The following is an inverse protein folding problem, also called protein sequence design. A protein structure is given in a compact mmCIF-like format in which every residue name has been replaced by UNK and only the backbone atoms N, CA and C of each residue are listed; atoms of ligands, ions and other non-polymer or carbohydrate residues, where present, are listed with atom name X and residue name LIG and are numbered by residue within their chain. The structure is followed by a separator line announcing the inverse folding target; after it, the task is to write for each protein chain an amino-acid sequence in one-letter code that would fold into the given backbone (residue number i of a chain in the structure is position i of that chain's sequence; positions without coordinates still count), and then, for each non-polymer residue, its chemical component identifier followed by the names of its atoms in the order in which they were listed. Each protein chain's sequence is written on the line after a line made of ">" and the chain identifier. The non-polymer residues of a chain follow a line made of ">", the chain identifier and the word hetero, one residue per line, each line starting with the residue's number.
data_IF_576077830509
#
_entry.id   IF_576077830509
#
_cell.length_a   1.000
_cell.length_b   1.000
_cell.length_c   1.000
_cell.angle_alpha   90.00
_cell.angle_beta   90.00
_cell.angle_gamma   90.00
#
_symmetry.space_group_name_H-M   'P 1'
#
loop_
_entity.id
_entity.type
_entity.pdbx_description
1 polymer ?
#
# COMPACT_ATOMS: atom_id res chain seq x y z
N UNK A 1 -9.87 17.68 -19.69
CA UNK A 1 -8.75 17.10 -18.57
C UNK A 1 -7.72 16.39 -19.70
N UNK A 2 -6.31 16.64 -19.30
CA UNK A 2 -5.55 15.46 -19.83
C UNK A 2 -5.68 14.38 -19.54
N UNK A 3 -5.35 13.24 -20.64
CA UNK A 3 -5.81 12.04 -20.68
C UNK A 3 -4.01 11.67 -20.64
N UNK A 4 -4.27 10.30 -19.65
CA UNK A 4 -2.88 9.99 -19.17
C UNK A 4 -3.39 8.63 -19.47
N UNK A 5 -1.83 7.61 -20.15
CA UNK A 5 -2.07 6.68 -20.03
C UNK A 5 -2.36 5.39 -19.70
N UNK A 6 -2.55 5.74 -17.69
CA UNK A 6 -3.00 5.23 -17.00
C UNK A 6 -4.77 5.17 -17.21
N UNK A 7 -5.48 6.84 -17.50
CA UNK A 7 -6.26 6.72 -17.69
C UNK A 7 -6.81 6.16 -19.02
N UNK A 8 -6.23 6.09 -19.98
CA UNK A 8 -6.81 5.12 -20.98
C UNK A 8 -6.75 3.84 -20.67
N UNK A 9 -5.88 3.49 -20.06
CA UNK A 9 -6.14 2.13 -19.99
C UNK A 9 -7.51 1.83 -18.85
N UNK A 10 -7.41 2.82 -18.02
CA UNK A 10 -8.66 2.45 -16.95
C UNK A 10 -9.66 2.05 -17.61
N UNK A 11 -10.10 3.09 -18.61
CA UNK A 11 -10.94 3.94 -19.69
C UNK A 11 -11.86 2.24 -20.55
N UNK A 12 -10.47 2.00 -21.26
CA UNK A 12 -10.51 0.78 -21.79
C UNK A 12 -10.97 -0.49 -21.11
N UNK A 13 -10.87 -0.32 -19.89
CA UNK A 13 -11.06 -1.81 -19.28
C UNK A 13 -11.96 -1.52 -18.14
N UNK A 14 -13.10 -0.19 -17.79
CA UNK A 14 -14.14 -0.31 -17.46
C UNK A 14 -15.27 -0.11 -18.34
N UNK A 15 -15.29 0.62 -19.56
CA UNK A 15 -15.92 0.27 -20.35
C UNK A 15 -16.17 -1.28 -21.38
N UNK A 16 -14.95 -1.92 -20.44
CA UNK A 16 -15.74 -3.65 -20.95
C UNK A 16 -16.63 -4.00 -20.41
N UNK A 17 -17.59 -4.43 -21.58
CA UNK A 17 -18.36 -5.38 -21.18
C UNK A 17 -19.37 -5.99 -20.04
N UNK A 18 -18.74 -5.81 -18.87
CA UNK A 18 -19.01 -6.88 -17.90
C UNK A 18 -19.62 -7.42 -17.27
N UNK A 19 -21.10 -6.63 -17.65
CA UNK A 19 -22.39 -6.96 -17.18
C UNK A 19 -23.00 -7.92 -18.44
N UNK A 20 -22.55 -7.73 -19.18
CA UNK A 20 -22.52 -9.21 -20.37
C UNK A 20 -22.15 -10.28 -20.39
N UNK A 21 -20.85 -10.36 -19.42
CA UNK A 21 -20.36 -11.52 -19.10
C UNK A 21 -20.95 -11.67 -17.55
N UNK A 22 -21.70 -12.62 -17.50
CA UNK A 22 -22.12 -13.69 -16.66
C UNK A 22 -21.26 -13.79 -15.26
N UNK A 23 -21.02 -12.50 -14.89
CA UNK A 23 -19.81 -13.05 -13.77
C UNK A 23 -20.28 -12.30 -12.29
N UNK A 24 -19.62 -13.40 -11.22
CA UNK A 24 -20.36 -12.89 -9.70
C UNK A 24 -19.97 -11.67 -9.72
N UNK A 25 -20.15 -11.01 -8.71
CA UNK A 25 -19.85 -9.78 -8.07
C UNK A 25 -18.23 -9.99 -7.54
N UNK A 26 -17.43 -11.02 -7.03
CA UNK A 26 -16.78 -11.53 -6.44
C UNK A 26 -15.64 -11.64 -7.38
N UNK A 27 -16.44 -12.49 -9.08
CA UNK A 27 -15.60 -12.48 -10.16
C UNK A 27 -15.08 -11.00 -10.61
N UNK A 28 -16.04 -10.18 -10.12
CA UNK A 28 -15.45 -8.86 -11.07
C UNK A 28 -14.26 -8.20 -10.00
N UNK A 29 -14.45 -7.97 -8.53
CA UNK A 29 -13.79 -7.78 -7.68
C UNK A 29 -12.17 -8.51 -7.91
N UNK A 30 -12.34 -9.58 -8.01
CA UNK A 30 -10.80 -9.99 -8.42
C UNK A 30 -10.41 -9.60 -9.95
N UNK A 31 -11.17 -9.30 -10.78
CA UNK A 31 -10.32 -8.74 -12.16
C UNK A 31 -10.28 -7.43 -12.09
N UNK A 32 -11.09 -6.49 -11.24
CA UNK A 32 -10.19 -5.55 -10.86
C UNK A 32 -8.61 -5.50 -10.27
N UNK A 33 -8.77 -6.32 -9.04
CA UNK A 33 -7.69 -6.48 -8.32
C UNK A 33 -6.35 -6.79 -9.06
N UNK A 34 -6.45 -7.78 -10.33
CA UNK A 34 -5.99 -7.79 -11.21
C UNK A 34 -5.33 -7.14 -11.99
N UNK A 35 -6.09 -5.98 -12.46
CA UNK A 35 -6.18 -5.31 -13.14
C UNK A 35 -5.22 -3.75 -12.47
N UNK A 36 -5.38 -3.50 -11.22
CA UNK A 36 -4.72 -2.54 -10.44
C UNK A 36 -3.12 -3.18 -10.25
N UNK A 37 -3.15 -4.65 -9.73
CA UNK A 37 -1.78 -5.07 -9.48
C UNK A 37 -0.98 -5.09 -10.84
N UNK A 38 -1.48 -5.31 -12.39
CA UNK A 38 -1.09 -5.73 -13.24
C UNK A 38 -0.08 -3.86 -13.89
N UNK A 39 -1.19 -2.88 -13.70
CA UNK A 39 -0.89 -1.80 -14.04
C UNK A 39 0.63 -1.40 -12.81
N UNK A 40 0.51 -1.47 -11.63
CA UNK A 40 1.70 -1.31 -10.93
C UNK A 40 2.67 -2.43 -11.20
N UNK A 41 2.71 -3.61 -11.61
CA UNK A 41 3.66 -4.31 -11.92
C UNK A 41 4.58 -3.88 -13.10
N UNK A 42 3.20 -3.33 -13.91
CA UNK A 42 4.40 -3.43 -15.41
C UNK A 42 4.92 -1.99 -15.12
N UNK A 43 4.93 -1.10 -14.03
CA UNK A 43 5.66 0.20 -13.90
C UNK A 43 4.78 1.27 -14.74
N UNK A 44 3.64 1.47 -14.77
CA UNK A 44 2.99 2.40 -15.43
C UNK A 44 3.06 3.92 -14.78
N UNK A 45 3.64 4.78 -15.15
CA UNK A 45 3.38 6.27 -14.76
C UNK A 45 2.72 6.82 -14.49
N UNK A 46 2.26 6.99 -13.51
CA UNK A 46 0.61 7.58 -12.99
C UNK A 46 1.07 8.70 -12.00
N UNK A 47 0.39 9.92 -13.07
CA UNK A 47 0.49 11.03 -12.68
C UNK A 47 -0.46 11.17 -11.41
N UNK A 48 -0.08 12.46 -10.29
CA UNK A 48 -0.27 12.56 -9.38
C UNK A 48 -1.86 12.87 -8.68
N UNK A 49 -2.52 13.02 -9.99
CA UNK A 49 -4.10 13.49 -9.82
C UNK A 49 -4.76 11.89 -10.82
N UNK A 50 -4.03 10.87 -10.97
CA UNK A 50 -4.86 9.82 -12.00
C UNK A 50 -6.16 9.12 -11.01
N UNK A 51 -5.45 8.79 -9.66
CA UNK A 51 -6.58 7.75 -8.96
C UNK A 51 -7.70 8.65 -8.51
N UNK A 52 -7.14 10.05 -8.52
CA UNK A 52 -8.04 11.39 -8.02
C UNK A 52 -9.63 11.16 -9.06
N UNK A 53 -8.78 11.66 -9.93
CA UNK A 53 -9.87 10.75 -11.47
C UNK A 53 -10.48 9.72 -11.52
N UNK A 54 -9.77 8.99 -11.40
CA UNK A 54 -10.24 7.63 -11.39
C UNK A 54 -11.16 7.26 -10.45
N UNK A 55 -11.61 7.44 -9.03
CA UNK A 55 -12.06 7.63 -8.34
C UNK A 55 -13.70 8.67 -8.29
N UNK A 56 -13.03 9.57 -9.22
CA UNK A 56 -14.27 10.33 -9.60
C UNK A 56 -15.26 10.06 -10.14
N UNK A 57 -14.65 9.38 -11.78
CA UNK A 57 -14.88 8.34 -12.55
C UNK A 57 -15.70 7.65 -12.01
N UNK A 58 -15.12 6.63 -10.87
CA UNK A 58 -16.31 5.59 -10.63
C UNK A 58 -17.32 6.22 -9.51
N UNK A 59 -17.36 6.89 -8.63
CA UNK A 59 -17.91 7.56 -7.87
C UNK A 59 -19.53 8.01 -9.28
N UNK A 60 -19.13 8.92 -9.67
CA UNK A 60 -20.14 9.38 -10.69
C UNK A 60 -20.95 8.29 -11.86
N UNK A 61 -20.08 7.29 -11.79
CA UNK A 61 -20.71 6.22 -12.98
C UNK A 61 -21.71 4.99 -12.04
N UNK A 62 -22.72 4.60 -12.71
CA UNK A 62 -23.59 3.28 -12.84
C UNK A 62 -22.98 2.60 -11.38
N UNK A 63 -21.50 2.79 -11.27
CA UNK A 63 -20.62 1.25 -10.38
C UNK A 63 -20.48 2.30 -8.98
N UNK A 64 -21.47 2.58 -8.79
CA UNK A 64 -21.15 3.44 -7.34
C UNK A 64 -21.03 2.04 -5.93
N UNK A 65 -19.09 1.75 -5.76
CA UNK A 65 -19.08 0.88 -5.19
C UNK A 65 -17.59 0.82 -5.18
N UNK A 66 -17.50 0.71 -3.60
CA UNK A 66 -16.08 0.61 -3.26
C UNK A 66 -15.45 -0.32 -3.74
N UNK A 67 -15.80 -1.32 -5.01
CA UNK A 67 -14.84 -2.36 -5.16
C UNK A 67 -13.47 -1.67 -6.75
N UNK A 68 -13.80 -0.66 -7.05
CA UNK A 68 -13.08 -0.09 -8.32
C UNK A 68 -11.75 0.35 -7.55
N UNK A 69 -11.76 0.88 -5.98
CA UNK A 69 -11.45 1.77 -5.61
C UNK A 69 -9.57 0.97 -5.63
N UNK A 70 -8.15 2.09 -4.87
CA UNK A 70 -7.42 1.18 -4.80
C UNK A 70 -7.35 0.98 -3.26
N UNK A 71 -6.36 0.60 -2.72
CA UNK A 71 -6.30 0.15 -1.32
C UNK A 71 -5.13 0.29 -0.23
N UNK A 72 -4.92 -0.26 0.43
CA UNK A 72 -3.63 -0.32 1.62
C UNK A 72 -2.45 -1.67 0.68
N UNK A 73 -3.08 -2.43 -0.07
CA UNK A 73 -3.10 -3.68 -0.62
C UNK A 73 -2.01 -3.13 -1.81
N UNK A 74 -2.61 -2.89 -2.43
CA UNK A 74 -2.29 -1.76 -4.25
C UNK A 74 -1.08 -0.74 -3.53
N UNK A 75 -1.58 -0.31 -2.50
CA UNK A 75 -0.22 1.08 -1.98
C UNK A 75 1.23 0.47 -1.70
N UNK A 76 0.39 -0.97 -0.88
CA UNK A 76 1.96 -2.05 -0.60
C UNK A 76 2.32 -2.61 -1.77
N UNK A 77 1.79 -3.21 -2.74
CA UNK A 77 2.59 -3.57 -3.86
C UNK A 77 3.16 -2.68 -5.09
N UNK A 78 2.88 -1.54 -4.81
CA UNK A 78 3.12 -0.39 -5.86
C UNK A 78 5.06 0.25 -4.64
N UNK A 79 5.21 0.32 -3.72
CA UNK A 79 6.08 -0.29 -2.69
C UNK A 79 7.22 -0.91 -2.98
N UNK A 80 6.69 -1.96 -3.29
CA UNK A 80 7.26 -3.53 -3.25
C UNK A 80 8.12 -3.46 -4.30
N UNK A 81 7.25 -3.21 -5.72
CA UNK A 81 7.63 -3.11 -6.88
C UNK A 81 8.43 -2.04 -7.33
N UNK A 82 8.58 -1.13 -6.52
CA UNK A 82 9.74 0.15 -6.61
C UNK A 82 8.15 1.54 -8.20
N UNK A 83 7.44 0.94 -7.85
CA UNK A 83 6.72 2.21 -8.87
C UNK A 83 5.90 2.86 -7.52
N UNK A 84 7.02 4.32 -7.69
CA UNK A 84 6.93 5.52 -6.81
C UNK A 84 5.68 6.36 -7.02
N UNK A 85 5.70 6.29 -8.48
CA UNK A 85 4.19 7.15 -9.27
C UNK A 85 2.95 6.70 -8.66
N UNK A 86 2.89 5.64 -8.72
CA UNK A 86 1.81 5.06 -8.22
C UNK A 86 1.72 5.38 -6.57
N UNK A 87 2.92 5.19 -5.99
CA UNK A 87 3.21 5.15 -4.32
C UNK A 87 2.47 6.98 -4.22
N UNK A 88 3.20 7.99 -4.93
CA UNK A 88 2.97 9.26 -4.55
C UNK A 88 1.43 9.83 -4.83
N UNK A 89 0.98 8.89 -6.19
CA UNK A 89 -0.23 9.50 -6.35
C UNK A 89 -1.44 9.02 -5.06
N UNK A 90 -1.22 7.45 -4.93
CA UNK A 90 -1.75 7.58 -3.41
C UNK A 90 -1.82 7.90 -2.33
N UNK A 91 -0.77 8.78 -2.52
CA UNK A 91 -0.37 9.51 -1.29
C UNK A 91 -1.08 10.64 -1.09
N UNK A 92 -1.22 11.12 -2.23
CA UNK A 92 -1.48 12.57 -2.85
C UNK A 92 -3.51 12.05 -2.88
N UNK A 93 -3.89 11.27 -3.15
CA UNK A 93 -4.91 11.09 -2.89
C UNK A 93 -5.66 10.94 -1.57
N UNK A 94 -5.28 10.21 -0.51
CA UNK A 94 -5.65 9.81 0.76
C UNK A 94 -5.31 11.13 2.12
N UNK A 95 -3.65 12.05 1.63
CA UNK A 95 -3.39 12.81 2.27
C UNK A 95 -2.01 11.89 3.04
N UNK A 96 -1.96 10.88 3.19
CA UNK A 96 -0.55 10.34 3.44
C UNK A 96 0.55 11.05 3.16
N UNK A 97 0.96 11.23 4.84
CA UNK A 97 2.46 10.93 5.28
C UNK A 97 3.61 10.03 4.98
N UNK A 98 4.82 10.04 3.66
CA UNK A 98 5.51 9.11 3.82
C UNK A 98 5.96 9.06 5.14
N UNK A 99 6.35 7.64 5.07
CA UNK A 99 7.68 7.03 6.48
C UNK A 99 8.88 6.41 5.92
N UNK A 100 9.57 6.72 5.91
CA UNK A 100 10.66 6.54 4.91
C UNK A 100 11.89 5.98 5.66
N UNK A 101 12.84 5.18 5.92
CA UNK A 101 13.75 4.72 6.94
C UNK A 101 14.70 3.61 6.42
N UNK A 102 15.30 3.40 6.85
CA UNK A 102 16.82 1.99 6.22
C UNK A 102 16.50 0.95 7.46
N UNK A 103 16.67 -0.51 7.15
CA UNK A 103 16.71 -1.16 7.77
C UNK A 103 15.29 -2.28 7.81
N UNK A 104 14.39 -1.54 7.19
CA UNK A 104 12.59 -2.28 7.03
C UNK A 104 12.72 -3.70 6.81
N UNK A 105 12.41 -4.38 7.62
CA UNK A 105 12.15 -6.18 7.59
C UNK A 105 10.31 -6.76 6.52
N UNK A 106 10.73 -6.88 5.53
CA UNK A 106 9.37 -7.10 4.82
C UNK A 106 9.52 -8.57 3.96
N UNK A 107 10.42 -9.57 5.03
CA UNK A 107 10.07 -10.94 4.69
C UNK A 107 8.96 -11.01 5.89
N UNK A 108 7.72 -11.79 5.54
CA UNK A 108 6.52 -12.14 6.13
C UNK A 108 5.28 -11.49 5.78
N UNK A 109 5.67 -10.03 6.06
CA UNK A 109 4.44 -9.24 5.54
C UNK A 109 3.37 -9.55 4.27
N UNK A 110 3.39 -10.63 3.83
CA UNK A 110 2.64 -10.76 2.23
C UNK A 110 2.11 -12.28 2.08
N UNK A 111 1.01 -12.17 1.62
CA UNK A 111 0.63 -14.23 1.55
C UNK A 111 1.24 -14.59 0.19
N UNK A 112 1.64 -16.15 0.09
CA UNK A 112 2.55 -16.56 -0.73
C UNK A 112 2.83 -16.55 -2.19
N UNK A 113 1.37 -16.31 -2.32
CA UNK A 113 1.23 -16.07 -4.20
C UNK A 113 2.08 -14.68 -4.47
N UNK A 114 3.08 -13.77 -3.93
CA UNK A 114 3.95 -12.96 -3.96
C UNK A 114 4.72 -13.11 -4.16
N UNK A 115 5.30 -14.24 -4.11
CA UNK A 115 7.01 -14.95 -4.23
C UNK A 115 7.59 -14.24 -5.93
N UNK A 116 7.43 -12.87 -5.50
CA UNK A 116 8.31 -12.29 -6.89
C UNK A 116 10.15 -11.68 -6.15
N UNK A 117 10.88 -12.23 -7.27
CA UNK A 117 12.26 -11.50 -6.57
C UNK A 117 13.05 -10.08 -7.12
N UNK A 118 11.36 -9.42 -6.94
CA UNK A 118 12.03 -7.94 -6.61
C UNK A 118 12.25 -7.47 -5.14
N UNK A 119 14.00 -6.98 -5.23
CA UNK A 119 14.50 -6.50 -3.63
C UNK A 119 13.56 -5.26 -3.39
N UNK A 120 12.91 -5.34 -1.76
CA UNK A 120 12.79 -4.57 -1.41
C UNK A 120 12.96 -2.88 -2.06
N UNK A 121 12.21 -2.63 -2.64
CA UNK A 121 13.66 -1.15 -3.00
C UNK A 121 12.14 0.06 -2.51
N UNK A 122 13.02 0.47 -1.23
CA UNK A 122 12.88 2.22 -0.88
C UNK A 122 11.97 2.09 0.34
N UNK A 123 12.61 2.32 1.03
CA UNK A 123 12.75 2.40 2.58
C UNK A 123 11.10 3.42 3.21
N UNK A 124 9.80 2.32 1.97
CA UNK A 124 8.87 3.25 3.14
C UNK A 124 7.98 2.68 3.63
N UNK A 125 7.65 2.42 4.81
CA UNK A 125 6.48 1.36 5.37
C UNK A 125 5.18 1.80 4.83
N UNK A 126 4.87 -0.03 5.19
CA UNK A 126 3.57 -0.55 4.13
C UNK A 126 2.90 -1.36 5.85
N UNK A 127 1.45 -1.26 5.51
CA UNK A 127 0.82 -2.12 6.36
C UNK A 127 1.64 -3.83 6.38
N UNK A 128 1.37 -4.29 7.45
CA UNK A 128 2.28 -5.32 8.19
C UNK A 128 3.61 -5.68 7.83
N UNK A 129 4.71 -4.56 7.53
CA UNK A 129 5.81 -4.48 7.67
C UNK A 129 6.37 -4.55 9.34
N UNK A 130 7.52 -4.70 8.86
CA UNK A 130 8.40 -5.34 10.32
C UNK A 130 9.50 -4.12 10.73
N UNK A 131 9.71 -3.64 11.93
CA UNK A 131 10.67 -2.53 12.07
C UNK A 131 10.92 -2.92 13.55
N UNK A 132 12.58 -2.71 13.51
CA UNK A 132 13.01 -2.32 15.11
C UNK A 132 12.19 -0.66 15.71
N UNK A 133 11.76 -0.89 16.40
CA UNK A 133 11.28 0.51 17.48
C UNK A 133 11.76 0.46 18.50
N UNK A 134 12.71 1.54 19.18
CA UNK A 134 12.56 1.40 20.46
C UNK A 134 13.05 -0.10 21.31
N UNK A 135 14.07 -0.56 20.51
CA UNK A 135 14.32 -1.83 21.21
C UNK A 135 13.21 -3.23 20.83
N UNK A 136 12.57 -2.97 20.68
CA UNK A 136 11.32 -4.03 20.10
C UNK A 136 11.11 -4.54 18.46
N UNK A 137 11.03 -5.59 18.12
CA UNK A 137 10.44 -5.24 16.75
C UNK A 137 8.81 -5.56 16.88
N UNK A 138 8.31 -4.58 15.81
CA UNK A 138 6.90 -4.17 15.24
C UNK A 138 6.60 -4.46 14.16
N UNK A 139 5.06 -4.44 14.07
CA UNK A 139 4.49 -4.90 12.52
C UNK A 139 3.33 -3.62 12.73
N UNK A 140 3.76 -2.56 11.53
CA UNK A 140 2.60 -1.80 10.87
C UNK A 140 1.26 -2.33 11.18
N UNK A 141 0.72 -1.82 12.01
CA UNK A 141 -0.98 -2.39 12.20
C UNK A 141 -2.17 -1.48 10.74
N UNK A 142 -1.42 -0.34 11.00
CA UNK A 142 -2.70 0.73 10.27
C UNK A 142 -1.90 2.36 10.05
N UNK A 143 -2.56 2.76 9.57
CA UNK A 143 -2.03 4.50 9.42
C UNK A 143 -3.36 5.13 9.49
N UNK A 144 -2.74 6.52 9.95
CA UNK A 144 -3.92 7.30 10.46
C UNK A 144 -3.26 8.79 9.32
N UNK A 145 -4.01 8.71 8.32
CA UNK A 145 -3.11 9.89 7.57
C UNK A 145 -3.77 11.17 7.88
N UNK A 146 -4.84 11.46 8.79
CA UNK A 146 -5.08 12.54 9.14
C UNK A 146 -4.02 13.07 10.29
N UNK A 147 -3.97 12.44 11.35
CA UNK A 147 -3.05 12.74 12.50
C UNK A 147 -1.28 12.66 11.79
N UNK A 148 -1.43 12.01 10.62
CA UNK A 148 0.27 12.04 10.10
C UNK A 148 0.98 10.57 10.88
N UNK A 149 0.25 10.08 11.75
CA UNK A 149 0.94 8.69 12.72
C UNK A 149 0.48 7.30 11.71
N UNK A 150 1.35 6.46 12.55
CA UNK A 150 0.76 4.91 12.28
C UNK A 150 0.97 4.65 13.75
N UNK A 151 0.08 3.54 13.54
CA UNK A 151 0.22 2.54 14.31
C UNK A 151 0.99 1.14 14.09
N UNK A 152 2.20 0.75 15.45
CA UNK A 152 2.46 -0.37 14.83
C UNK A 152 2.48 -0.69 16.53
N UNK A 153 2.35 -2.50 16.69
CA UNK A 153 2.29 -3.06 17.36
C UNK A 153 3.65 -4.32 17.50
N UNK A 154 4.17 -4.53 18.81
CA UNK A 154 4.74 -5.22 19.58
C UNK A 154 4.08 -6.58 19.65
N UNK A 155 4.46 -7.96 19.54
CA UNK A 155 3.50 -9.70 19.43
C UNK A 155 4.37 -9.95 20.75
N UNK A 156 3.75 -10.65 21.45
CA UNK A 156 4.23 -12.01 21.88
C UNK A 156 4.14 -12.77 21.13
N UNK A 157 6.04 -13.65 20.87
CA UNK A 157 6.06 -14.81 20.32
C UNK A 157 4.80 -15.97 20.26
N UNK A 158 4.09 -16.54 19.49
CA UNK A 158 3.51 -17.44 19.37
C UNK A 158 4.16 -18.75 19.50
N UNK A 159 4.46 -19.57 20.19
CA UNK A 159 4.46 -21.01 20.81
C UNK A 159 4.72 -21.58 19.71
N UNK A 160 3.74 -21.70 18.52
CA UNK A 160 3.18 -22.39 17.57
C UNK A 160 3.40 -21.63 16.37
N UNK A 161 3.79 -20.37 16.46
CA UNK A 161 4.25 -20.30 15.52
C UNK A 161 3.08 -19.86 14.20
N UNK A 162 1.74 -19.13 14.40
CA UNK A 162 0.42 -19.39 13.44
C UNK A 162 0.09 -17.72 13.76
N UNK A 163 1.21 -16.94 13.42
CA UNK A 163 0.83 -15.35 13.26
C UNK A 163 0.39 -14.94 14.70
N UNK A 164 1.63 -13.41 14.95
CA UNK A 164 1.93 -12.90 16.34
C UNK A 164 -0.25 -12.38 16.21
N UNK A 165 -0.91 -12.92 17.35
CA UNK A 165 -2.29 -12.63 17.73
C UNK A 165 -2.66 -12.26 18.79
N UNK A 166 -1.31 -11.98 19.78
CA UNK A 166 -1.27 -11.36 20.85
C UNK A 166 -1.11 -10.14 21.19
N UNK A 167 -1.12 -8.74 21.05
CA UNK A 167 -0.71 -7.75 21.44
C UNK A 167 0.36 -7.69 22.57
N UNK A 168 1.49 -7.20 22.45
CA UNK A 168 2.26 -6.86 23.79
C UNK A 168 2.39 -5.55 23.89
N UNK A 169 2.59 -4.52 22.79
CA UNK A 169 2.81 -3.16 23.02
C UNK A 169 2.14 -2.74 21.52
N UNK A 170 1.51 -1.29 22.02
CA UNK A 170 1.19 -0.81 20.75
C UNK A 170 1.43 0.93 20.80
N UNK A 171 2.09 1.22 20.02
CA UNK A 171 2.64 2.22 19.37
C UNK A 171 1.84 3.22 18.56
N UNK A 172 1.84 4.76 18.99
CA UNK A 172 1.33 5.55 18.08
C UNK A 172 2.76 6.68 17.50
N UNK A 173 2.82 6.16 16.30
CA UNK A 173 4.06 6.64 15.49
C UNK A 173 4.10 8.12 14.83
N UNK A 174 4.72 9.09 15.08
CA UNK A 174 4.44 10.01 14.66
C UNK A 174 5.36 10.64 13.22
N UNK A 175 5.28 10.80 12.09
CA UNK A 175 6.19 11.09 11.28
C UNK A 175 7.12 11.64 11.43
N UNK A 176 6.98 12.62 12.36
CA UNK A 176 8.08 13.18 13.34
C UNK A 176 9.23 12.24 14.19
N UNK A 177 8.37 12.20 15.33
CA UNK A 177 9.07 10.58 16.11
C UNK A 177 9.80 9.81 15.05
N UNK A 178 9.53 9.34 13.86
CA UNK A 178 10.24 8.42 13.21
C UNK A 178 11.35 8.76 12.46
N UNK A 179 11.28 9.98 11.87
CA UNK A 179 12.54 10.88 11.31
C UNK A 179 13.58 10.95 12.55
N UNK A 180 13.07 11.30 13.55
CA UNK A 180 14.20 11.70 14.59
C UNK A 180 14.74 10.19 14.91
N UNK A 181 14.11 9.04 14.57
CA UNK A 181 14.73 8.14 15.39
C UNK A 181 15.69 7.26 14.21
N UNK A 182 15.32 7.43 12.72
CA UNK A 182 15.61 7.34 12.16
C UNK A 182 17.27 8.06 11.95
N UNK A 183 16.81 8.99 11.80
CA UNK A 183 18.62 9.87 12.06
C UNK A 183 19.50 9.68 12.92
N UNK A 184 18.74 9.13 14.34
CA UNK A 184 19.81 8.87 15.19
C UNK A 184 20.41 7.22 14.86
N UNK A 185 19.69 6.68 14.52
CA UNK A 185 20.49 5.23 13.68
C UNK A 185 21.34 5.69 12.86
N UNK A 186 21.36 6.66 11.66
CA UNK A 186 21.87 6.65 10.88
C UNK A 186 23.47 7.33 11.00
N UNK A 187 23.32 8.03 12.38
CA UNK A 187 24.61 8.61 12.95
C UNK A 187 25.45 7.43 14.19
N UNK A 188 24.76 7.19 14.39
CA UNK A 188 25.16 5.55 15.60
C UNK A 188 25.57 4.33 14.27
N UNK A 189 25.49 4.55 13.08
CA UNK A 189 26.44 3.53 11.96
C UNK A 189 27.30 4.00 11.15
N UNK A 190 28.04 5.46 11.29
CA UNK A 190 29.16 6.04 11.11
C UNK A 190 30.24 5.53 12.35
#
# INVERSE_FOLDING_TARGET
>A
MKETTVRKAFGIFADGNWHTMNYTREKASHVWMDFWYLLIKSGFAFEKTDLTSIRKYCAESRYNTTWYGVDEGHYSVAVRCGNLTFAYAFEKLYGRTPFIGLGLDYEGCWPRYSKHNSPPTMGRLVRSVEFQWQGEKVQVTSFNDEKKSLIACAYHLDPNGYSPTIIKKRFTITAKDFQQEMSKRRKNQK
#
